data_IF_732995059378
#
_entry.id   IF_732995059378
#
_cell.length_a   1.000
_cell.length_b   1.000
_cell.length_c   1.000
_cell.angle_alpha   90.00
_cell.angle_beta   90.00
_cell.angle_gamma   90.00
#
_symmetry.space_group_name_H-M   'P 1'
#
loop_
_entity.id
_entity.type
_entity.pdbx_description
1 polymer ?
#
# COMPACT_ATOMS: atom_id res chain seq x y z
N UNK A 1 43.43 -31.89 3.73
CA UNK A 1 42.64 -31.52 4.92
C UNK A 1 41.52 -30.60 4.20
N UNK A 2 40.40 -30.89 4.38
CA UNK A 2 39.31 -30.10 3.49
C UNK A 2 38.66 -29.79 4.55
N UNK A 3 38.87 -28.25 4.51
CA UNK A 3 37.58 -27.66 5.27
C UNK A 3 35.89 -27.37 4.49
N UNK A 4 35.43 -28.13 4.55
CA UNK A 4 34.25 -27.86 4.10
C UNK A 4 33.72 -26.65 5.32
N UNK A 5 33.98 -25.43 4.79
CA UNK A 5 33.54 -24.13 4.80
C UNK A 5 32.00 -24.39 3.91
N UNK A 6 30.87 -24.61 4.57
CA UNK A 6 29.73 -24.26 3.88
C UNK A 6 29.39 -23.09 4.13
N UNK A 7 29.42 -22.54 3.25
CA UNK A 7 28.68 -20.84 3.04
C UNK A 7 27.44 -20.90 4.24
N UNK A 8 27.61 -20.61 5.84
CA UNK A 8 26.51 -20.17 6.43
C UNK A 8 25.99 -18.87 5.99
N UNK A 9 24.74 -19.27 4.99
CA UNK A 9 23.54 -18.26 5.20
C UNK A 9 24.61 -17.02 4.15
N UNK A 10 24.00 -17.13 2.99
CA UNK A 10 24.28 -16.31 1.77
C UNK A 10 23.49 -15.17 2.62
N UNK A 11 23.48 -14.22 3.63
CA UNK A 11 22.86 -12.98 4.11
C UNK A 11 22.61 -12.45 2.57
N UNK A 12 21.52 -12.34 2.10
CA UNK A 12 21.26 -11.33 0.49
C UNK A 12 20.93 -10.39 1.50
N UNK A 13 22.68 -9.61 1.50
CA UNK A 13 22.15 -8.25 1.53
C UNK A 13 21.60 -7.75 0.42
N UNK A 14 19.96 -7.54 0.18
CA UNK A 14 19.54 -7.20 -0.63
C UNK A 14 20.07 -5.59 -0.30
N UNK A 15 21.18 -5.17 -0.81
CA UNK A 15 21.66 -3.36 -0.73
C UNK A 15 20.66 -3.41 -1.94
N UNK A 16 18.97 -3.25 -1.16
CA UNK A 16 18.21 -2.24 -2.01
C UNK A 16 18.27 -1.20 -1.09
N UNK A 17 18.80 -0.56 -1.49
CA UNK A 17 18.66 1.06 -1.12
C UNK A 17 16.84 1.69 -0.85
N UNK A 18 16.97 1.05 0.12
CA UNK A 18 15.26 0.90 0.45
C UNK A 18 14.67 2.07 1.24
N UNK A 19 14.27 2.94 -0.29
CA UNK A 19 13.60 4.09 -0.21
C UNK A 19 12.35 3.67 -0.28
N UNK A 20 11.89 4.66 1.21
CA UNK A 20 10.50 4.42 1.02
C UNK A 20 9.52 5.70 1.65
N UNK A 21 8.61 5.87 1.15
CA UNK A 21 8.26 7.30 1.46
C UNK A 21 6.58 6.69 2.25
N UNK A 22 6.31 7.91 3.17
CA UNK A 22 4.88 7.78 3.92
C UNK A 22 3.94 8.76 2.96
N UNK A 23 2.97 7.89 2.25
CA UNK A 23 2.00 8.97 1.19
C UNK A 23 0.46 8.78 1.71
N UNK A 24 -0.09 9.48 1.72
CA UNK A 24 -1.48 9.97 1.84
C UNK A 24 -2.61 9.83 0.35
N UNK A 25 -2.87 8.59 0.51
CA UNK A 25 -3.98 8.22 -0.20
C UNK A 25 -5.57 7.93 -0.08
N UNK A 26 -6.27 8.81 -0.56
CA UNK A 26 -7.93 9.04 -0.47
C UNK A 26 -8.01 8.75 1.26
N UNK A 27 -7.19 9.86 1.73
CA UNK A 27 -7.78 9.79 3.84
C UNK A 27 -6.67 9.10 4.23
N UNK A 28 -6.18 8.12 3.51
CA UNK A 28 -5.68 6.84 4.32
C UNK A 28 -3.74 7.03 3.91
N UNK A 29 -3.07 6.95 5.11
CA UNK A 29 -1.52 6.99 5.18
C UNK A 29 -1.27 5.20 4.73
N UNK A 30 -0.23 5.14 3.74
CA UNK A 30 0.56 4.22 2.95
C UNK A 30 1.76 4.31 2.87
N UNK A 31 2.60 3.12 3.62
CA UNK A 31 3.85 2.99 3.21
C UNK A 31 4.70 2.88 2.04
N UNK A 32 4.86 3.32 1.38
CA UNK A 32 5.16 2.93 -0.45
C UNK A 32 6.66 2.74 -0.30
N UNK A 33 7.12 1.23 -0.75
CA UNK A 33 8.17 1.26 -0.92
C UNK A 33 8.16 0.71 -2.75
N UNK A 34 9.61 1.00 -3.21
CA UNK A 34 9.40 0.74 -4.69
C UNK A 34 9.55 -0.72 -5.06
N UNK A 35 8.28 -0.62 -5.65
CA UNK A 35 8.10 -2.34 -5.95
C UNK A 35 6.75 -3.34 -5.78
N UNK A 36 6.43 -2.75 -4.24
CA UNK A 36 5.24 -2.85 -3.37
C UNK A 36 3.35 -2.74 -3.67
N UNK A 37 2.68 -3.98 -3.41
CA UNK A 37 1.93 -3.47 -3.90
C UNK A 37 0.96 -2.99 -3.21
N UNK A 38 -0.04 -2.39 -3.16
CA UNK A 38 -0.84 -1.52 -2.06
C UNK A 38 -2.17 -1.83 -2.87
N UNK A 39 -3.27 -2.02 -1.73
CA UNK A 39 -4.63 -2.19 -1.87
C UNK A 39 -5.34 -0.74 -1.05
N UNK A 40 -5.57 -0.14 -2.26
CA UNK A 40 -6.12 1.79 -1.49
C UNK A 40 -7.87 2.04 -1.72
N UNK A 41 -8.11 2.31 -1.16
CA UNK A 41 -9.96 2.65 -1.37
C UNK A 41 -9.87 2.69 -2.68
N UNK A 42 -11.34 2.14 -3.31
CA UNK A 42 -11.93 2.50 -4.86
C UNK A 42 -11.70 3.67 -5.67
N UNK A 43 -10.80 3.70 -6.19
CA UNK A 43 -11.06 5.15 -7.61
C UNK A 43 -11.22 4.63 -8.81
N UNK A 44 -12.40 5.51 -8.85
CA UNK A 44 -13.47 5.47 -9.78
C UNK A 44 -13.26 5.95 -11.31
N UNK A 45 -12.00 7.01 -11.33
CA UNK A 45 -11.47 7.33 -12.69
C UNK A 45 -10.39 6.47 -13.22
N UNK A 46 -9.80 5.15 -12.97
CA UNK A 46 -8.65 4.73 -12.77
C UNK A 46 -8.97 3.70 -13.60
N UNK A 47 -8.11 3.45 -14.82
CA UNK A 47 -8.13 2.22 -15.69
C UNK A 47 -6.92 1.81 -15.39
N UNK A 48 -7.21 0.39 -15.61
CA UNK A 48 -6.08 -0.98 -15.40
C UNK A 48 -4.62 -0.50 -16.28
N UNK A 49 -3.50 -0.21 -15.70
CA UNK A 49 -2.38 -0.11 -17.01
C UNK A 49 -2.02 1.23 -16.34
N UNK A 50 -3.34 2.23 -16.21
CA UNK A 50 -3.00 3.86 -15.92
C UNK A 50 -1.84 3.96 -14.71
N UNK A 51 -1.08 4.90 -15.31
CA UNK A 51 0.04 5.37 -13.59
C UNK A 51 -0.80 6.94 -13.12
N UNK A 52 -0.92 6.63 -12.00
CA UNK A 52 -1.23 7.50 -10.85
C UNK A 52 -0.12 8.26 -10.18
N UNK A 53 0.00 9.64 -10.43
CA UNK A 53 0.83 10.27 -8.83
C UNK A 53 0.04 10.68 -7.68
N UNK A 54 0.88 10.52 -6.47
CA UNK A 54 0.13 11.36 -5.88
C UNK A 54 1.66 12.02 -4.76
N UNK A 55 0.98 13.38 -4.75
CA UNK A 55 1.85 14.48 -3.98
C UNK A 55 1.64 14.69 -2.84
N UNK A 56 0.84 14.14 -1.89
CA UNK A 56 0.87 14.25 -0.37
C UNK A 56 1.36 13.13 0.04
N UNK A 57 2.87 13.54 0.17
CA UNK A 57 3.92 12.80 0.43
C UNK A 57 4.64 13.24 2.32
N UNK A 58 4.21 12.74 3.10
CA UNK A 58 4.17 13.25 4.84
C UNK A 58 5.74 12.90 4.71
N UNK A 59 6.30 11.74 4.58
CA UNK A 59 7.90 11.60 4.94
C UNK A 59 8.39 10.78 4.02
N UNK A 60 9.90 10.98 3.79
CA UNK A 60 10.79 10.38 2.68
C UNK A 60 11.64 10.43 3.42
N UNK A 61 11.93 8.64 3.70
CA UNK A 61 13.79 8.14 3.84
C UNK A 61 14.02 7.54 3.09
N UNK A 62 15.17 8.13 2.50
CA UNK A 62 16.28 7.89 1.23
C UNK A 62 17.41 7.19 2.23
N UNK A 63 17.83 5.98 2.46
CA UNK A 63 19.02 5.43 2.55
C UNK A 63 19.47 6.14 4.11
N UNK A 64 18.47 6.15 5.10
CA UNK A 64 18.69 6.43 5.80
C UNK A 64 18.82 8.53 6.48
N UNK A 65 18.73 8.88 5.26
CA UNK A 65 18.23 10.32 4.85
C UNK A 65 16.75 10.66 5.00
N UNK A 66 15.94 10.77 6.67
CA UNK A 66 14.67 10.98 6.61
C UNK A 66 14.64 12.58 6.38
N UNK A 67 13.64 12.67 5.66
CA UNK A 67 12.73 13.98 5.54
C UNK A 67 11.43 14.32 6.06
N UNK A 68 11.10 15.05 7.10
CA UNK A 68 9.74 14.86 7.60
C UNK A 68 9.29 16.37 7.23
N UNK A 69 8.04 16.34 6.28
CA UNK A 69 7.05 16.92 5.59
C UNK A 69 6.37 17.92 6.93
N UNK A 70 6.31 19.39 6.66
CA UNK A 70 5.34 20.25 7.62
C UNK A 70 4.30 20.55 7.30
N UNK A 71 3.08 20.00 6.38
CA UNK A 71 2.51 18.78 6.75
C UNK A 71 2.80 17.99 5.74
N UNK A 72 3.70 18.42 4.48
CA UNK A 72 3.63 17.43 3.67
C UNK A 72 4.72 17.97 3.03
N UNK A 73 5.85 17.23 2.61
CA UNK A 73 7.13 17.40 1.91
C UNK A 73 7.11 17.82 0.28
N UNK A 74 7.77 18.87 0.43
CA UNK A 74 8.30 19.79 -0.93
C UNK A 74 8.78 19.27 -1.74
N UNK A 75 8.01 18.60 -3.38
CA UNK A 75 8.72 18.09 -4.73
C UNK A 75 8.96 16.45 -4.35
N UNK A 76 8.37 15.93 -3.49
CA UNK A 76 8.26 14.84 -3.41
C UNK A 76 6.88 14.15 -3.95
N UNK A 77 7.02 13.01 -4.99
CA UNK A 77 5.84 12.46 -5.50
C UNK A 77 6.60 10.86 -4.94
N UNK A 78 4.83 10.16 -5.22
CA UNK A 78 4.83 8.63 -5.37
C UNK A 78 4.03 8.64 -6.98
N UNK A 79 5.01 7.73 -7.68
CA UNK A 79 3.88 7.25 -8.97
C UNK A 79 3.65 5.92 -8.82
N UNK A 80 2.47 5.41 -9.04
CA UNK A 80 2.01 4.31 -9.11
C UNK A 80 1.51 3.47 -10.86
N UNK A 81 1.15 2.98 -10.53
CA UNK A 81 0.57 2.33 -11.84
C UNK A 81 -0.39 1.60 -11.21
N UNK A 82 -1.71 1.19 -11.80
CA UNK A 82 -2.90 0.36 -11.33
C UNK A 82 -2.54 -0.94 -12.25
N UNK A 83 -2.76 -1.83 -11.19
CA UNK A 83 -3.02 -2.95 -11.88
C UNK A 83 -4.32 -3.37 -11.73
N UNK A 84 -5.22 -3.14 -10.51
CA UNK A 84 -6.52 -4.17 -11.20
C UNK A 84 -6.89 -2.36 -10.60
N UNK A 85 -8.22 -1.94 -11.39
CA UNK A 85 -8.88 -0.66 -10.29
C UNK A 85 -9.77 -1.43 -9.67
N UNK A 86 -10.36 -2.74 -10.08
CA UNK A 86 -11.72 -3.22 -9.21
C UNK A 86 -11.14 -4.06 -8.59
N UNK A 87 -10.84 -4.44 -7.39
CA UNK A 87 -10.54 -5.42 -6.06
C UNK A 87 -11.60 -5.29 -5.04
N UNK A 88 -12.71 -6.31 -5.29
CA UNK A 88 -13.61 -6.55 -4.20
C UNK A 88 -12.40 -7.64 -3.05
N UNK A 89 -12.96 -6.95 -1.92
CA UNK A 89 -12.77 -7.82 -0.74
C UNK A 89 -13.58 -8.81 -0.11
N UNK A 90 -13.69 -9.30 1.50
CA UNK A 90 -13.91 -10.47 1.96
C UNK A 90 -15.37 -9.94 2.02
N UNK A 91 -16.71 -11.02 1.88
CA UNK A 91 -17.90 -10.17 2.53
C UNK A 91 -17.64 -10.44 3.95
N UNK A 92 -18.31 -9.34 4.37
CA UNK A 92 -18.49 -9.17 5.53
C UNK A 92 -20.30 -8.80 5.82
N UNK A 93 -20.48 -10.24 6.34
CA UNK A 93 -22.14 -10.19 7.34
C UNK A 93 -22.16 -9.70 8.37
N UNK A 94 -23.34 -8.70 8.11
CA UNK A 94 -23.54 -8.30 9.06
C UNK A 94 -25.40 -9.02 9.59
N UNK A 95 -25.45 -9.86 10.89
CA UNK A 95 -26.22 -10.39 11.09
C UNK A 95 -27.10 -9.87 12.21
N UNK A 96 -27.68 -9.04 12.62
CA UNK A 96 -28.72 -9.18 14.28
C UNK A 96 -29.94 -9.64 13.93
N UNK A 97 -30.19 -9.78 15.23
CA UNK A 97 -31.21 -10.49 16.02
C UNK A 97 -31.56 -10.39 17.23
N UNK A 98 -32.63 -9.57 17.82
CA UNK A 98 -32.89 -9.97 19.03
C UNK A 98 -33.83 -10.79 19.38
N UNK A 99 -33.74 -11.44 20.60
CA UNK A 99 -34.47 -12.48 21.47
C UNK A 99 -35.27 -12.09 21.27
N UNK A 100 -36.72 -12.77 21.26
CA UNK A 100 -38.19 -12.86 21.48
C UNK A 100 -38.56 -11.37 20.91
N UNK A 101 -38.04 -11.05 20.02
CA UNK A 101 -38.72 -9.71 19.09
C UNK A 101 -38.28 -10.09 17.30
N UNK A 102 -39.58 -10.13 16.98
CA UNK A 102 -39.51 -10.40 15.82
C UNK A 102 -37.74 -9.15 14.39
N UNK A 103 -37.29 -9.17 15.07
CA UNK A 103 -36.28 -8.17 14.51
C UNK A 103 -34.67 -8.98 13.87
N UNK A 104 -35.01 -9.45 12.91
CA UNK A 104 -33.68 -10.04 12.01
C UNK A 104 -33.68 -9.21 11.07
N UNK A 105 -32.19 -8.43 10.75
CA UNK A 105 -31.74 -7.96 9.84
C UNK A 105 -30.28 -8.62 9.32
N UNK A 106 -29.98 -8.90 8.37
CA UNK A 106 -29.00 -9.89 7.50
C UNK A 106 -28.61 -8.79 6.74
N UNK A 107 -27.24 -7.91 6.96
CA UNK A 107 -26.66 -7.30 6.03
C UNK A 107 -25.33 -7.48 5.20
N UNK A 108 -25.15 -7.55 3.85
CA UNK A 108 -23.89 -8.18 3.42
C UNK A 108 -23.29 -7.07 3.24
N UNK A 109 -21.91 -6.62 3.70
CA UNK A 109 -21.13 -5.58 2.58
C UNK A 109 -19.95 -5.98 2.23
N UNK A 110 -19.45 -5.78 1.15
CA UNK A 110 -17.84 -6.02 0.20
C UNK A 110 -17.60 -5.17 -0.17
N UNK A 111 -16.41 -4.41 0.65
CA UNK A 111 -15.43 -3.69 0.45
C UNK A 111 -14.86 -3.72 -1.33
N UNK A 112 -14.40 -2.23 -1.45
CA UNK A 112 -14.11 -2.32 -3.39
C UNK A 112 -12.74 -1.52 -2.93
N UNK A 113 -11.71 -2.12 -3.53
CA UNK A 113 -10.09 -1.66 -3.50
C UNK A 113 -9.84 -1.10 -5.07
N UNK A 114 -8.87 -0.79 -5.33
CA UNK A 114 -8.10 -0.51 -6.26
C UNK A 114 -6.97 -1.41 -6.10
N UNK A 115 -5.46 -1.90 -6.84
CA UNK A 115 -4.69 -2.28 -6.36
C UNK A 115 -3.51 -1.81 -7.55
N UNK A 116 -2.44 -0.89 -6.37
CA UNK A 116 -1.58 -0.27 -7.37
C UNK A 116 -0.44 -0.81 -6.87
N UNK A 117 0.79 -0.43 -8.07
CA UNK A 117 1.71 -0.84 -8.00
C UNK A 117 2.66 0.14 -7.66
N UNK A 118 3.37 0.76 -6.54
CA UNK A 118 4.88 1.63 -6.35
C UNK A 118 5.88 1.55 -7.74
N UNK A 119 5.80 2.05 -8.46
CA UNK A 119 6.80 2.77 -9.77
C UNK A 119 7.80 2.76 -9.42
N UNK A 120 7.88 4.04 -8.43
CA UNK A 120 8.90 5.30 -8.33
C UNK A 120 8.40 6.34 -7.03
N UNK A 121 9.33 6.41 -6.66
CA UNK A 121 9.62 7.75 -5.05
C UNK A 121 10.39 8.37 -5.76
N UNK A 122 10.04 9.99 -5.77
CA UNK A 122 10.58 11.01 -6.13
C UNK A 122 10.49 12.15 -4.98
N UNK A 123 11.49 12.30 -5.14
CA UNK A 123 12.07 12.94 -3.71
C UNK A 123 12.51 14.32 -4.22
#
# INVERSE_FOLDING_TARGET
MTQCHAPCGKTRLNNNKTMYAIVEINGQQFKAEQGKKLYVNHMKDVEAGKTVEFDKVLLVDNDGSVQVGAPTVSGAKVVCEVINPLVKGEKVIVFKMKRRKDSRKKNGHRQQYTQVEVKSVIA
#
